data_IF_446116446296
#
_entry.id   IF_446116446296
#
_cell.length_a   1.000
_cell.length_b   1.000
_cell.length_c   1.000
_cell.angle_alpha   90.00
_cell.angle_beta   90.00
_cell.angle_gamma   90.00
#
_symmetry.space_group_name_H-M   'P 1'
#
loop_
_entity.id
_entity.type
_entity.pdbx_description
1 polymer ?
2 non-polymer ?
3 non-polymer ?
4 non-polymer ?
5 water ?
#
# COMPACT_ATOMS: atom_id res chain seq x y z
N UNK A 11 -5.57 -16.27 -19.32
CA UNK A 11 -5.93 -15.94 -20.69
C UNK A 11 -6.78 -14.68 -20.76
N UNK A 12 -7.33 -14.40 -21.95
CA UNK A 12 -8.01 -13.16 -22.24
C UNK A 12 -9.51 -13.39 -22.34
N UNK A 13 -10.28 -12.48 -21.74
CA UNK A 13 -11.73 -12.52 -21.79
C UNK A 13 -12.22 -11.91 -23.11
N UNK A 14 -13.31 -12.43 -23.67
CA UNK A 14 -13.81 -11.88 -24.94
C UNK A 14 -14.10 -10.39 -24.82
N UNK A 15 -13.79 -9.66 -25.88
CA UNK A 15 -13.96 -8.21 -25.88
C UNK A 15 -15.44 -7.84 -25.86
N UNK A 16 -15.91 -7.06 -24.87
CA UNK A 16 -17.33 -6.72 -24.83
C UNK A 16 -17.71 -5.81 -25.98
N UNK A 17 -18.96 -5.87 -26.45
CA UNK A 17 -19.34 -5.12 -27.66
C UNK A 17 -19.10 -3.62 -27.60
N UNK A 18 -19.17 -3.01 -26.44
CA UNK A 18 -19.09 -1.56 -26.36
C UNK A 18 -17.66 -1.02 -26.28
N UNK A 19 -16.66 -1.89 -26.29
CA UNK A 19 -15.26 -1.48 -26.16
C UNK A 19 -14.63 -1.46 -27.55
N UNK A 20 -14.23 -0.31 -28.07
CA UNK A 20 -13.59 -0.28 -29.38
C UNK A 20 -12.21 -0.93 -29.35
N UNK A 21 -11.85 -1.51 -30.49
CA UNK A 21 -10.62 -2.32 -30.58
C UNK A 21 -9.37 -1.48 -30.45
N UNK A 22 -9.40 -0.22 -30.86
CA UNK A 22 -8.22 0.62 -30.74
C UNK A 22 -7.90 1.01 -29.30
N UNK A 23 -8.73 0.63 -28.34
CA UNK A 23 -8.48 0.90 -26.94
C UNK A 23 -7.97 -0.31 -26.18
N UNK A 24 -7.80 -1.44 -26.84
CA UNK A 24 -7.40 -2.66 -26.15
C UNK A 24 -5.89 -2.62 -25.91
N UNK A 25 -5.50 -2.88 -24.67
CA UNK A 25 -4.09 -2.95 -24.26
C UNK A 25 -4.05 -3.96 -23.12
N UNK A 26 -3.52 -5.15 -23.38
CA UNK A 26 -3.73 -6.29 -22.47
C UNK A 26 -2.66 -6.30 -21.37
N UNK A 27 -2.82 -5.38 -20.41
CA UNK A 27 -1.95 -5.29 -19.24
C UNK A 27 -2.46 -6.24 -18.16
N UNK A 28 -1.55 -7.00 -17.55
CA UNK A 28 -1.87 -7.94 -16.47
C UNK A 28 -1.32 -7.38 -15.15
N UNK A 29 -2.21 -6.81 -14.33
CA UNK A 29 -1.76 -6.15 -13.10
C UNK A 29 -1.15 -7.12 -12.09
N UNK A 30 -1.38 -8.43 -12.25
CA UNK A 30 -0.80 -9.41 -11.33
C UNK A 30 0.50 -10.03 -11.85
N UNK A 31 0.83 -9.80 -13.12
CA UNK A 31 2.04 -10.34 -13.74
C UNK A 31 2.37 -9.49 -14.96
N UNK A 32 2.72 -8.21 -14.80
CA UNK A 32 2.98 -7.36 -15.97
C UNK A 32 4.20 -7.85 -16.74
N UNK A 33 4.20 -7.56 -18.05
CA UNK A 33 5.21 -8.09 -18.96
C UNK A 33 6.63 -7.74 -18.52
N UNK A 34 6.92 -6.46 -18.28
CA UNK A 34 8.30 -6.05 -18.04
C UNK A 34 8.66 -6.02 -16.56
N UNK A 35 8.04 -6.89 -15.74
CA UNK A 35 8.31 -6.92 -14.30
C UNK A 35 9.79 -7.04 -13.98
N UNK A 36 10.59 -7.61 -14.88
CA UNK A 36 12.01 -7.79 -14.60
C UNK A 36 12.75 -6.46 -14.43
N UNK A 37 12.25 -5.40 -15.06
CA UNK A 37 12.87 -4.07 -14.98
C UNK A 37 12.50 -3.30 -13.72
N UNK A 38 11.63 -3.85 -12.87
CA UNK A 38 11.10 -3.11 -11.76
C UNK A 38 9.60 -2.97 -11.92
N UNK A 39 8.83 -3.13 -10.85
CA UNK A 39 7.38 -3.16 -11.01
C UNK A 39 6.85 -1.78 -11.40
N UNK A 40 7.41 -0.71 -10.81
CA UNK A 40 6.97 0.63 -11.21
C UNK A 40 7.27 0.87 -12.68
N UNK A 41 8.44 0.45 -13.15
CA UNK A 41 8.73 0.59 -14.58
C UNK A 41 7.80 -0.26 -15.43
N UNK A 42 7.39 -1.42 -14.91
CA UNK A 42 6.51 -2.29 -15.68
C UNK A 42 5.13 -1.65 -15.83
N UNK A 43 4.64 -0.99 -14.78
CA UNK A 43 3.38 -0.26 -14.90
C UNK A 43 3.52 0.97 -15.79
N UNK A 44 4.69 1.59 -15.82
CA UNK A 44 4.89 2.81 -16.60
C UNK A 44 4.83 2.57 -18.11
N UNK A 45 4.83 1.32 -18.57
CA UNK A 45 4.61 1.09 -19.99
C UNK A 45 3.22 1.54 -20.42
N UNK A 46 2.30 1.66 -19.46
CA UNK A 46 0.98 2.21 -19.76
C UNK A 46 1.01 3.70 -20.07
N UNK A 47 2.14 4.37 -19.85
CA UNK A 47 2.26 5.79 -20.08
C UNK A 47 3.21 6.11 -21.24
N UNK A 48 3.49 5.13 -22.10
CA UNK A 48 4.29 5.40 -23.29
C UNK A 48 3.47 6.15 -24.33
N UNK A 49 4.15 6.70 -25.35
CA UNK A 49 3.52 7.67 -26.23
C UNK A 49 2.42 7.07 -27.11
N UNK A 50 2.41 5.75 -27.31
CA UNK A 50 1.37 5.15 -28.14
C UNK A 50 0.08 4.86 -27.40
N UNK A 51 0.06 4.98 -26.08
CA UNK A 51 -1.02 4.44 -25.24
C UNK A 51 -2.02 5.54 -24.92
N UNK A 52 -3.32 5.31 -25.09
CA UNK A 52 -4.33 6.32 -24.74
C UNK A 52 -4.49 6.48 -23.24
N UNK A 53 -5.16 7.57 -22.85
CA UNK A 53 -5.34 7.90 -21.44
C UNK A 53 -6.23 6.88 -20.71
N UNK A 54 -7.02 6.13 -21.45
CA UNK A 54 -7.98 5.17 -20.88
C UNK A 54 -7.99 3.97 -21.80
N UNK A 55 -7.57 2.81 -21.30
CA UNK A 55 -7.48 1.60 -22.11
C UNK A 55 -8.27 0.47 -21.46
N UNK A 56 -8.57 -0.55 -22.26
CA UNK A 56 -9.22 -1.78 -21.81
C UNK A 56 -8.24 -2.94 -21.90
N UNK A 57 -8.11 -3.71 -20.83
CA UNK A 57 -7.37 -4.96 -20.85
C UNK A 57 -8.33 -6.14 -20.75
N UNK A 58 -8.05 -7.18 -21.53
CA UNK A 58 -8.84 -8.40 -21.47
C UNK A 58 -8.34 -9.35 -20.40
N UNK A 59 -7.31 -8.97 -19.66
CA UNK A 59 -6.80 -9.78 -18.58
C UNK A 59 -7.69 -9.67 -17.34
N UNK A 60 -7.61 -10.70 -16.50
CA UNK A 60 -8.26 -10.71 -15.20
C UNK A 60 -9.75 -10.39 -15.32
N UNK A 61 -10.37 -10.94 -16.36
CA UNK A 61 -11.80 -10.80 -16.58
C UNK A 61 -12.21 -9.63 -17.42
N UNK A 62 -11.30 -8.68 -17.69
CA UNK A 62 -11.60 -7.53 -18.52
C UNK A 62 -11.98 -6.32 -17.69
N UNK A 63 -11.25 -5.21 -17.87
CA UNK A 63 -11.52 -4.01 -17.10
C UNK A 63 -10.82 -2.83 -17.74
N UNK A 64 -11.30 -1.63 -17.42
CA UNK A 64 -10.63 -0.41 -17.86
C UNK A 64 -9.40 -0.12 -17.00
N UNK A 65 -8.49 0.68 -17.56
CA UNK A 65 -7.36 1.21 -16.82
C UNK A 65 -7.21 2.68 -17.18
N UNK A 66 -7.26 3.55 -16.16
CA UNK A 66 -6.86 4.95 -16.33
C UNK A 66 -5.35 5.07 -16.14
N UNK A 67 -4.67 5.64 -17.12
CA UNK A 67 -3.21 5.63 -17.13
C UNK A 67 -2.57 6.94 -16.70
N UNK A 68 -3.35 7.98 -16.42
CA UNK A 68 -2.83 9.32 -16.21
C UNK A 68 -3.40 9.95 -14.96
N UNK A 69 -2.56 10.74 -14.27
CA UNK A 69 -2.97 11.29 -12.99
C UNK A 69 -4.25 12.10 -13.04
N UNK A 70 -4.47 12.82 -14.14
CA UNK A 70 -5.64 13.68 -14.24
C UNK A 70 -6.93 12.85 -14.20
N UNK A 71 -6.98 11.77 -14.99
CA UNK A 71 -8.16 10.91 -15.00
C UNK A 71 -8.30 10.14 -13.69
N UNK A 72 -7.19 9.65 -13.14
CA UNK A 72 -7.23 8.93 -11.88
C UNK A 72 -7.79 9.81 -10.77
N UNK A 73 -7.30 11.06 -10.70
CA UNK A 73 -7.82 11.98 -9.69
C UNK A 73 -9.29 12.27 -9.90
N UNK A 74 -9.70 12.54 -11.15
CA UNK A 74 -11.09 12.87 -11.42
C UNK A 74 -12.02 11.73 -11.01
N UNK A 75 -11.62 10.49 -11.31
CA UNK A 75 -12.47 9.34 -11.01
C UNK A 75 -12.61 9.13 -9.52
N UNK A 76 -11.51 9.26 -8.78
CA UNK A 76 -11.56 9.09 -7.33
C UNK A 76 -12.39 10.19 -6.67
N UNK A 77 -12.46 11.37 -7.30
CA UNK A 77 -13.33 12.43 -6.75
C UNK A 77 -14.80 12.17 -7.01
N UNK A 78 -15.15 11.55 -8.13
CA UNK A 78 -16.55 11.38 -8.57
C UNK A 78 -17.11 10.03 -8.11
N UNK A 79 -17.44 9.98 -6.82
CA UNK A 79 -17.97 8.73 -6.26
C UNK A 79 -19.40 8.45 -6.69
N UNK A 80 -20.11 9.41 -7.27
CA UNK A 80 -21.45 9.10 -7.78
C UNK A 80 -21.36 8.17 -8.98
N UNK A 81 -20.35 8.37 -9.83
CA UNK A 81 -20.18 7.54 -11.00
C UNK A 81 -19.22 6.38 -10.76
N UNK A 82 -18.22 6.56 -9.91
CA UNK A 82 -17.18 5.56 -9.68
C UNK A 82 -17.27 5.08 -8.23
N UNK A 83 -18.01 3.99 -8.02
CA UNK A 83 -18.33 3.54 -6.68
C UNK A 83 -17.26 2.60 -6.13
N UNK A 84 -17.03 2.70 -4.83
CA UNK A 84 -16.09 1.81 -4.17
C UNK A 84 -16.74 0.53 -3.66
N UNK A 85 -17.99 0.25 -4.07
CA UNK A 85 -18.66 -0.97 -3.65
C UNK A 85 -17.90 -2.21 -4.11
N UNK A 86 -17.27 -2.14 -5.28
CA UNK A 86 -16.50 -3.23 -5.86
C UNK A 86 -15.13 -2.68 -6.25
N UNK A 87 -14.19 -2.55 -5.30
CA UNK A 87 -12.95 -1.80 -5.55
C UNK A 87 -11.73 -2.61 -5.98
N UNK A 88 -11.83 -3.94 -6.09
CA UNK A 88 -10.70 -4.78 -6.46
C UNK A 88 -10.97 -5.49 -7.79
N UNK A 89 -9.90 -5.74 -8.53
CA UNK A 89 -9.91 -6.61 -9.70
C UNK A 89 -9.20 -7.89 -9.26
N UNK A 90 -9.66 -9.08 -9.65
CA UNK A 90 -10.81 -9.40 -10.49
C UNK A 90 -12.17 -9.20 -9.80
N UNK A 91 -13.24 -9.32 -10.56
CA UNK A 91 -14.57 -8.97 -10.05
C UNK A 91 -14.96 -9.80 -8.84
N UNK A 92 -14.57 -11.09 -8.82
CA UNK A 92 -14.95 -11.96 -7.72
C UNK A 92 -14.33 -11.51 -6.40
N UNK A 93 -13.13 -10.94 -6.46
CA UNK A 93 -12.51 -10.34 -5.28
C UNK A 93 -13.22 -9.05 -4.89
N UNK A 94 -13.48 -8.17 -5.85
CA UNK A 94 -14.17 -6.92 -5.54
C UNK A 94 -15.56 -7.15 -4.98
N UNK A 95 -16.25 -8.17 -5.48
CA UNK A 95 -17.58 -8.48 -4.94
C UNK A 95 -17.49 -9.00 -3.51
N UNK A 96 -16.53 -9.87 -3.24
CA UNK A 96 -16.39 -10.39 -1.88
C UNK A 96 -15.91 -9.32 -0.92
N UNK A 97 -15.26 -8.29 -1.43
CA UNK A 97 -14.67 -7.24 -0.60
C UNK A 97 -15.74 -6.46 0.15
N UNK A 98 -15.66 -6.48 1.47
CA UNK A 98 -16.66 -5.71 2.22
C UNK A 98 -16.05 -4.99 3.40
N UNK A 99 -14.76 -4.67 3.33
CA UNK A 99 -14.10 -3.93 4.39
C UNK A 99 -14.70 -2.55 4.55
N UNK A 100 -14.57 -2.01 5.76
CA UNK A 100 -15.10 -0.70 6.12
C UNK A 100 -13.91 0.15 6.54
N UNK A 101 -13.76 1.38 6.02
CA UNK A 101 -14.77 2.08 5.22
C UNK A 101 -14.65 1.94 3.72
N UNK A 102 -13.67 1.16 3.26
CA UNK A 102 -13.31 1.23 1.84
C UNK A 102 -14.43 0.74 0.92
N UNK A 103 -15.26 -0.21 1.35
CA UNK A 103 -16.32 -0.72 0.49
C UNK A 103 -17.57 0.15 0.48
N UNK A 104 -17.53 1.33 1.10
CA UNK A 104 -18.68 2.20 1.20
C UNK A 104 -18.42 3.52 0.47
N UNK A 105 -19.47 4.08 -0.13
CA UNK A 105 -19.44 5.42 -0.69
C UNK A 105 -19.96 6.41 0.35
N UNK A 106 -19.59 7.68 0.24
CA UNK A 106 -20.33 8.71 0.93
C UNK A 106 -21.79 8.65 0.52
N UNK A 107 -22.72 8.98 1.43
CA UNK A 107 -22.53 9.54 2.78
C UNK A 107 -22.21 8.51 3.86
N UNK A 108 -22.61 7.26 3.65
CA UNK A 108 -22.50 6.21 4.66
C UNK A 108 -21.06 6.02 5.14
N UNK A 109 -20.08 6.19 4.24
CA UNK A 109 -18.69 5.88 4.56
C UNK A 109 -18.15 6.73 5.71
N UNK A 110 -18.58 8.00 5.81
CA UNK A 110 -17.79 8.99 6.54
C UNK A 110 -17.79 8.73 8.05
N UNK A 111 -18.93 8.28 8.60
CA UNK A 111 -19.00 8.03 10.03
C UNK A 111 -17.93 7.06 10.49
N UNK A 112 -17.59 6.06 9.67
CA UNK A 112 -16.60 5.07 10.10
C UNK A 112 -15.19 5.63 10.07
N UNK A 113 -14.92 6.66 9.27
CA UNK A 113 -13.55 7.18 9.24
C UNK A 113 -13.16 7.77 10.59
N UNK A 114 -14.11 8.42 11.28
CA UNK A 114 -13.77 9.00 12.57
C UNK A 114 -13.40 7.94 13.59
N UNK A 115 -14.12 6.81 13.59
CA UNK A 115 -13.76 5.72 14.49
C UNK A 115 -12.39 5.15 14.15
N UNK A 116 -12.14 4.89 12.88
CA UNK A 116 -10.81 4.39 12.50
C UNK A 116 -9.72 5.39 12.87
N UNK A 117 -9.99 6.70 12.70
CA UNK A 117 -9.05 7.73 13.11
C UNK A 117 -8.71 7.67 14.59
N UNK A 118 -9.56 7.03 15.39
CA UNK A 118 -9.31 6.92 16.82
C UNK A 118 -8.18 5.95 17.13
N UNK A 119 -7.85 5.06 16.22
CA UNK A 119 -6.80 4.09 16.47
C UNK A 119 -5.53 4.34 15.65
N UNK A 120 -5.62 5.09 14.54
CA UNK A 120 -4.44 5.35 13.72
C UNK A 120 -4.28 6.84 13.41
N UNK A 121 -5.12 7.68 14.00
CA UNK A 121 -5.05 9.10 13.72
C UNK A 121 -3.80 9.74 14.28
N UNK A 122 -3.57 10.97 13.84
CA UNK A 122 -2.36 11.68 14.26
C UNK A 122 -2.19 11.75 15.77
N UNK A 123 -3.21 12.02 16.59
CA UNK A 123 -2.99 12.01 18.05
C UNK A 123 -2.43 10.69 18.55
N UNK A 124 -2.92 9.57 18.04
CA UNK A 124 -2.40 8.27 18.46
C UNK A 124 -0.96 8.07 18.00
N UNK A 125 -0.60 8.56 16.81
CA UNK A 125 0.77 8.34 16.34
C UNK A 125 1.77 9.06 17.24
N UNK A 126 1.44 10.27 17.69
CA UNK A 126 2.29 10.95 18.66
C UNK A 126 2.45 10.13 19.93
N UNK A 127 1.38 9.43 20.33
CA UNK A 127 1.43 8.52 21.48
C UNK A 127 2.54 7.48 21.29
N UNK A 128 2.54 6.79 20.14
CA UNK A 128 3.47 5.69 19.90
C UNK A 128 4.87 6.15 19.52
N UNK A 129 5.07 7.46 19.37
CA UNK A 129 6.33 8.02 18.87
C UNK A 129 7.56 7.32 19.44
N UNK A 130 7.63 7.16 20.75
CA UNK A 130 8.86 6.64 21.32
C UNK A 130 8.93 5.12 21.24
N UNK A 131 7.80 4.43 21.27
CA UNK A 131 7.87 2.98 21.05
C UNK A 131 8.32 2.67 19.63
N UNK A 132 7.88 3.47 18.66
CA UNK A 132 8.33 3.30 17.29
C UNK A 132 9.85 3.50 17.21
N UNK A 133 10.33 4.62 17.75
CA UNK A 133 11.75 4.90 17.81
C UNK A 133 12.50 3.76 18.51
N UNK A 134 12.01 3.34 19.67
CA UNK A 134 12.70 2.33 20.46
C UNK A 134 12.84 1.02 19.69
N UNK A 135 11.80 0.63 18.96
CA UNK A 135 11.85 -0.65 18.26
C UNK A 135 12.76 -0.59 17.04
N UNK A 136 12.66 0.49 16.24
CA UNK A 136 13.57 0.65 15.11
C UNK A 136 15.03 0.59 15.56
N UNK A 137 15.40 1.37 16.58
CA UNK A 137 16.76 1.35 17.08
C UNK A 137 17.16 -0.04 17.55
N UNK A 138 16.24 -0.74 18.22
CA UNK A 138 16.55 -2.06 18.76
C UNK A 138 16.83 -3.05 17.65
N UNK A 139 16.00 -3.05 16.60
CA UNK A 139 16.20 -3.97 15.49
C UNK A 139 17.47 -3.66 14.71
N UNK A 140 17.75 -2.37 14.48
CA UNK A 140 18.90 -2.00 13.66
C UNK A 140 20.20 -2.31 14.39
N UNK A 141 20.27 -1.97 15.68
CA UNK A 141 21.48 -2.26 16.44
C UNK A 141 21.75 -3.75 16.52
N UNK A 142 20.70 -4.57 16.54
CA UNK A 142 20.87 -6.02 16.50
C UNK A 142 21.46 -6.48 15.19
N UNK A 143 21.17 -5.78 14.09
CA UNK A 143 21.70 -6.16 12.78
C UNK A 143 23.08 -5.58 12.53
N UNK A 144 23.36 -4.41 13.08
CA UNK A 144 24.55 -3.62 12.75
C UNK A 144 25.86 -4.42 12.73
N UNK A 145 26.20 -5.22 13.74
CA UNK A 145 27.50 -5.90 13.70
C UNK A 145 27.57 -7.05 12.70
N UNK A 146 26.44 -7.53 12.19
CA UNK A 146 26.41 -8.67 11.30
C UNK A 146 27.01 -8.36 9.93
N UNK A 147 27.00 -7.09 9.52
CA UNK A 147 27.44 -6.72 8.19
C UNK A 147 26.59 -7.26 7.05
N UNK A 148 25.40 -7.75 7.34
CA UNK A 148 24.53 -8.35 6.32
C UNK A 148 23.16 -8.58 6.94
N UNK A 149 22.15 -8.61 6.07
CA UNK A 149 20.80 -9.00 6.49
C UNK A 149 19.97 -9.32 5.27
N UNK A 150 18.86 -10.00 5.51
CA UNK A 150 17.79 -10.16 4.54
C UNK A 150 16.73 -9.13 4.95
N UNK A 151 16.77 -7.96 4.29
CA UNK A 151 16.05 -6.80 4.83
C UNK A 151 14.55 -7.04 4.90
N UNK A 152 13.99 -7.80 3.97
CA UNK A 152 12.54 -8.01 4.02
C UNK A 152 12.13 -8.74 5.31
N UNK A 153 12.84 -9.83 5.64
CA UNK A 153 12.53 -10.63 6.83
C UNK A 153 13.06 -10.02 8.11
N UNK A 154 14.20 -9.34 8.04
CA UNK A 154 14.90 -8.91 9.25
C UNK A 154 14.49 -7.51 9.70
N UNK A 155 13.84 -6.72 8.85
CA UNK A 155 13.40 -5.40 9.28
C UNK A 155 12.07 -4.98 8.66
N UNK A 156 11.93 -5.07 7.33
CA UNK A 156 10.73 -4.53 6.67
C UNK A 156 9.47 -5.19 7.20
N UNK A 157 9.53 -6.47 7.58
CA UNK A 157 8.39 -7.16 8.17
C UNK A 157 8.32 -6.93 9.68
N UNK A 158 9.36 -7.25 10.47
CA UNK A 158 9.19 -7.15 11.93
C UNK A 158 8.86 -5.75 12.43
N UNK A 159 9.44 -4.71 11.82
CA UNK A 159 9.29 -3.36 12.38
C UNK A 159 7.85 -2.89 12.27
N UNK A 160 7.25 -2.74 11.09
CA UNK A 160 5.86 -2.24 11.06
C UNK A 160 4.89 -3.22 11.68
N UNK A 161 5.11 -4.53 11.46
CA UNK A 161 4.12 -5.51 11.90
C UNK A 161 4.12 -5.62 13.42
N UNK A 162 5.29 -5.58 14.06
CA UNK A 162 5.28 -5.66 15.52
C UNK A 162 4.68 -4.41 16.14
N UNK A 163 4.88 -3.25 15.52
CA UNK A 163 4.19 -2.06 15.99
C UNK A 163 2.69 -2.23 15.86
N UNK A 164 2.23 -2.76 14.73
CA UNK A 164 0.78 -2.91 14.57
C UNK A 164 0.22 -3.94 15.54
N UNK A 165 0.93 -5.05 15.76
CA UNK A 165 0.38 -6.10 16.62
C UNK A 165 0.31 -5.64 18.06
N UNK A 166 1.26 -4.81 18.50
CA UNK A 166 1.14 -4.24 19.83
C UNK A 166 -0.04 -3.29 19.90
N UNK A 167 -0.17 -2.43 18.89
CA UNK A 167 -1.28 -1.48 18.86
C UNK A 167 -2.63 -2.20 18.90
N UNK A 168 -2.71 -3.37 18.26
CA UNK A 168 -3.95 -4.13 18.18
C UNK A 168 -4.08 -5.18 19.27
N UNK A 169 -3.06 -5.32 20.12
CA UNK A 169 -3.11 -6.31 21.19
C UNK A 169 -3.21 -7.73 20.69
N UNK A 170 -2.46 -8.07 19.64
CA UNK A 170 -2.44 -9.40 19.06
C UNK A 170 -1.07 -10.04 19.24
N UNK A 171 -1.02 -11.36 19.41
CA UNK A 171 0.26 -12.02 19.70
C UNK A 171 1.17 -12.07 18.47
N UNK A 172 2.45 -11.79 18.70
CA UNK A 172 3.42 -11.83 17.62
C UNK A 172 3.54 -13.22 16.99
N UNK A 173 3.21 -14.27 17.73
CA UNK A 173 3.27 -15.63 17.17
C UNK A 173 2.24 -15.86 16.07
N UNK A 174 1.22 -15.00 15.96
CA UNK A 174 0.22 -15.10 14.92
C UNK A 174 0.66 -14.45 13.61
N UNK A 175 1.80 -13.76 13.58
CA UNK A 175 2.21 -13.02 12.38
C UNK A 175 2.29 -13.90 11.15
N UNK A 176 2.96 -15.07 11.18
CA UNK A 176 3.06 -15.85 9.93
C UNK A 176 1.71 -16.25 9.35
N UNK A 177 0.77 -16.65 10.20
CA UNK A 177 -0.57 -16.95 9.69
C UNK A 177 -1.22 -15.73 9.07
N UNK A 178 -1.21 -14.61 9.77
CA UNK A 178 -1.92 -13.44 9.26
C UNK A 178 -1.23 -12.87 8.03
N UNK A 179 0.11 -12.89 8.02
CA UNK A 179 0.83 -12.41 6.85
C UNK A 179 0.53 -13.25 5.63
N UNK A 180 0.39 -14.58 5.80
CA UNK A 180 -0.01 -15.40 4.67
C UNK A 180 -1.34 -14.95 4.09
N UNK A 181 -2.34 -14.74 4.97
CA UNK A 181 -3.67 -14.38 4.49
C UNK A 181 -3.68 -13.02 3.79
N UNK A 182 -3.03 -12.01 4.37
CA UNK A 182 -3.04 -10.70 3.71
C UNK A 182 -2.24 -10.74 2.42
N UNK A 183 -1.19 -11.55 2.35
CA UNK A 183 -0.50 -11.80 1.09
C UNK A 183 -1.47 -12.33 0.04
N UNK A 184 -2.40 -13.20 0.43
CA UNK A 184 -3.27 -13.78 -0.59
C UNK A 184 -4.34 -12.81 -1.06
N UNK A 185 -4.60 -11.76 -0.28
CA UNK A 185 -5.56 -10.74 -0.70
C UNK A 185 -4.94 -9.69 -1.62
N UNK A 186 -3.62 -9.63 -1.68
CA UNK A 186 -2.94 -8.55 -2.40
C UNK A 186 -2.06 -9.06 -3.53
N UNK A 187 -1.35 -10.17 -3.33
CA UNK A 187 -0.51 -10.78 -4.37
C UNK A 187 -0.74 -12.28 -4.36
N UNK A 188 -1.90 -12.74 -4.82
CA UNK A 188 -2.26 -14.16 -4.63
C UNK A 188 -1.29 -15.08 -5.35
N UNK A 189 -0.87 -16.14 -4.66
CA UNK A 189 -0.08 -17.17 -5.32
C UNK A 189 -0.94 -18.29 -5.86
N UNK A 190 -2.27 -18.21 -5.71
CA UNK A 190 -3.16 -19.21 -6.22
C UNK A 190 -3.56 -20.29 -5.23
N UNK A 191 -3.00 -20.30 -4.02
CA UNK A 191 -3.45 -21.28 -3.04
C UNK A 191 -4.80 -20.92 -2.42
N UNK A 192 -5.25 -19.68 -2.53
CA UNK A 192 -6.51 -19.24 -1.95
C UNK A 192 -7.12 -18.16 -2.83
N UNK A 193 -8.44 -18.18 -2.96
CA UNK A 193 -9.11 -17.03 -3.54
C UNK A 193 -9.17 -15.90 -2.52
N UNK A 194 -9.48 -14.70 -3.02
CA UNK A 194 -9.65 -13.55 -2.13
C UNK A 194 -10.76 -13.82 -1.11
N UNK A 195 -11.87 -14.38 -1.58
CA UNK A 195 -12.99 -14.64 -0.67
C UNK A 195 -12.59 -15.61 0.44
N UNK A 196 -11.82 -16.65 0.09
CA UNK A 196 -11.37 -17.60 1.11
C UNK A 196 -10.42 -16.96 2.10
N UNK A 197 -9.46 -16.15 1.62
CA UNK A 197 -8.57 -15.45 2.53
C UNK A 197 -9.34 -14.48 3.42
N UNK A 198 -10.33 -13.79 2.85
CA UNK A 198 -11.13 -12.87 3.66
C UNK A 198 -11.91 -13.62 4.73
N UNK A 199 -12.58 -14.71 4.34
CA UNK A 199 -13.23 -15.63 5.27
C UNK A 199 -12.28 -16.08 6.40
N UNK A 200 -11.02 -16.42 6.06
CA UNK A 200 -10.11 -16.89 7.09
C UNK A 200 -9.70 -15.75 8.02
N UNK A 201 -9.57 -14.53 7.50
CA UNK A 201 -9.26 -13.37 8.33
C UNK A 201 -10.38 -13.08 9.32
N UNK A 202 -11.63 -13.12 8.86
CA UNK A 202 -12.77 -12.92 9.74
C UNK A 202 -12.86 -14.02 10.77
N UNK A 203 -12.57 -15.26 10.37
CA UNK A 203 -12.55 -16.39 11.29
C UNK A 203 -11.60 -16.15 12.45
N UNK A 204 -10.43 -15.59 12.15
CA UNK A 204 -9.50 -15.20 13.20
C UNK A 204 -10.11 -14.13 14.10
N UNK A 205 -10.81 -13.15 13.50
CA UNK A 205 -11.19 -11.94 14.22
C UNK A 205 -12.43 -12.13 15.08
N UNK A 206 -13.39 -12.94 14.64
CA UNK A 206 -14.69 -13.04 15.29
C UNK A 206 -14.57 -13.33 16.80
N UNK A 207 -13.86 -14.37 17.25
CA UNK A 207 -13.78 -14.59 18.71
C UNK A 207 -13.06 -13.49 19.45
N UNK A 208 -12.08 -12.85 18.82
CA UNK A 208 -11.36 -11.76 19.46
C UNK A 208 -12.29 -10.57 19.65
N UNK A 209 -13.08 -10.24 18.63
CA UNK A 209 -14.05 -9.15 18.73
C UNK A 209 -15.04 -9.42 19.86
N UNK A 210 -15.50 -10.67 19.97
CA UNK A 210 -16.47 -11.02 21.01
C UNK A 210 -15.88 -10.84 22.40
N UNK A 211 -14.65 -11.32 22.59
CA UNK A 211 -14.00 -11.21 23.89
C UNK A 211 -13.82 -9.75 24.31
N UNK A 212 -13.47 -8.87 23.37
CA UNK A 212 -13.13 -7.51 23.73
C UNK A 212 -14.34 -6.59 23.75
N UNK A 213 -15.51 -7.08 23.34
CA UNK A 213 -16.74 -6.36 23.64
C UNK A 213 -17.29 -6.72 25.02
N UNK A 214 -16.95 -7.89 25.57
CA UNK A 214 -17.33 -8.23 26.94
C UNK A 214 -16.36 -7.63 27.95
N UNK A 215 -15.06 -7.76 27.69
CA UNK A 215 -13.99 -7.30 28.57
C UNK A 215 -13.15 -6.33 27.75
N UNK A 216 -13.59 -5.07 27.60
CA UNK A 216 -12.88 -4.14 26.72
C UNK A 216 -11.55 -3.68 27.31
N UNK A 217 -10.62 -3.32 26.42
CA UNK A 217 -9.32 -2.82 26.84
C UNK A 217 -8.89 -1.54 26.16
N UNK A 218 -7.58 -1.32 26.07
CA UNK A 218 -7.01 -0.12 25.46
C UNK A 218 -6.42 -0.37 24.09
N UNK A 219 -6.53 -1.59 23.57
CA UNK A 219 -5.99 -1.96 22.27
C UNK A 219 -6.94 -1.50 21.16
N UNK A 220 -6.43 -1.51 19.93
CA UNK A 220 -7.20 -0.97 18.80
C UNK A 220 -8.45 -1.79 18.53
N UNK A 221 -8.37 -3.11 18.69
CA UNK A 221 -9.57 -3.92 18.45
C UNK A 221 -10.63 -3.58 19.47
N UNK A 222 -10.24 -3.41 20.74
CA UNK A 222 -11.22 -3.00 21.76
C UNK A 222 -11.84 -1.65 21.44
N UNK A 223 -11.01 -0.69 21.00
CA UNK A 223 -11.52 0.64 20.69
C UNK A 223 -12.52 0.59 19.55
N UNK A 224 -12.21 -0.16 18.50
CA UNK A 224 -13.13 -0.23 17.36
C UNK A 224 -14.39 -0.98 17.76
N UNK A 225 -14.24 -2.08 18.49
CA UNK A 225 -15.37 -2.96 18.78
C UNK A 225 -16.35 -2.35 19.77
N UNK A 226 -15.89 -1.44 20.64
CA UNK A 226 -16.76 -0.78 21.61
C UNK A 226 -17.04 0.66 21.22
N UNK A 227 -16.77 1.03 19.98
CA UNK A 227 -16.86 2.41 19.57
C UNK A 227 -18.25 2.79 19.11
N UNK A 228 -18.40 4.07 18.81
CA UNK A 228 -19.66 4.55 18.27
C UNK A 228 -19.43 5.14 16.89
N UNK A 229 -20.50 5.14 16.12
CA UNK A 229 -20.53 5.52 14.72
C UNK A 229 -21.59 6.61 14.62
N UNK A 230 -21.17 7.88 14.62
CA UNK A 230 -22.10 9.02 14.62
C UNK A 230 -23.20 8.84 15.65
N UNK A 231 -22.80 8.47 16.87
CA UNK A 231 -23.78 8.34 17.93
C UNK A 231 -24.15 6.94 18.33
N UNK A 232 -24.48 6.07 17.38
CA UNK A 232 -24.98 4.76 17.74
C UNK A 232 -23.83 3.76 17.89
N UNK A 233 -24.03 2.68 18.64
CA UNK A 233 -22.97 1.67 18.78
C UNK A 233 -22.67 0.98 17.46
N UNK A 234 -21.40 0.64 17.27
CA UNK A 234 -21.03 -0.18 16.13
C UNK A 234 -21.51 -1.61 16.37
N UNK A 235 -21.91 -2.29 15.31
CA UNK A 235 -22.27 -3.70 15.43
C UNK A 235 -21.02 -4.56 15.42
N UNK A 236 -21.17 -5.81 15.90
CA UNK A 236 -20.05 -6.74 15.89
C UNK A 236 -19.55 -6.98 14.48
N UNK A 237 -20.46 -7.02 13.51
CA UNK A 237 -20.10 -7.26 12.12
C UNK A 237 -19.34 -6.08 11.53
N UNK A 238 -19.83 -4.85 11.76
CA UNK A 238 -19.10 -3.68 11.30
C UNK A 238 -17.71 -3.63 11.92
N UNK A 239 -17.61 -3.93 13.21
CA UNK A 239 -16.31 -3.89 13.86
C UNK A 239 -15.35 -4.88 13.22
N UNK A 240 -15.86 -6.06 12.86
CA UNK A 240 -15.04 -7.06 12.20
C UNK A 240 -14.59 -6.58 10.82
N UNK A 241 -15.50 -5.97 10.06
CA UNK A 241 -15.17 -5.48 8.73
C UNK A 241 -14.21 -4.28 8.78
N UNK A 242 -14.18 -3.53 9.89
CA UNK A 242 -13.15 -2.49 10.04
C UNK A 242 -11.82 -3.08 10.43
N UNK A 243 -11.82 -4.02 11.39
CA UNK A 243 -10.56 -4.60 11.88
C UNK A 243 -9.87 -5.39 10.78
N UNK A 244 -10.63 -6.04 9.91
CA UNK A 244 -10.03 -6.69 8.76
C UNK A 244 -9.19 -5.75 7.93
N UNK A 245 -9.73 -4.57 7.63
CA UNK A 245 -9.00 -3.58 6.86
C UNK A 245 -7.74 -3.15 7.60
N UNK A 246 -7.83 -2.92 8.90
CA UNK A 246 -6.65 -2.44 9.62
C UNK A 246 -5.55 -3.49 9.60
N UNK A 247 -5.91 -4.78 9.66
CA UNK A 247 -4.93 -5.85 9.56
C UNK A 247 -4.19 -5.79 8.23
N UNK A 248 -4.92 -5.67 7.13
CA UNK A 248 -4.28 -5.61 5.82
C UNK A 248 -3.33 -4.41 5.75
N UNK A 249 -3.77 -3.25 6.22
CA UNK A 249 -2.91 -2.06 6.17
C UNK A 249 -1.66 -2.21 7.01
N UNK A 250 -1.82 -2.74 8.23
CA UNK A 250 -0.67 -2.92 9.10
C UNK A 250 0.30 -3.98 8.62
N UNK A 251 -0.16 -4.92 7.79
CA UNK A 251 0.70 -6.03 7.40
C UNK A 251 1.21 -5.96 5.97
N UNK A 252 0.67 -5.11 5.10
CA UNK A 252 1.06 -5.12 3.70
C UNK A 252 1.61 -3.82 3.15
N UNK A 253 1.37 -2.69 3.81
CA UNK A 253 1.70 -1.42 3.17
C UNK A 253 3.13 -0.96 3.45
N UNK A 254 3.38 -0.47 4.68
CA UNK A 254 4.73 -0.03 5.05
C UNK A 254 5.72 -1.17 4.89
N UNK A 255 5.29 -2.40 5.16
CA UNK A 255 6.17 -3.57 5.00
C UNK A 255 6.77 -3.57 3.61
N UNK A 256 5.95 -3.42 2.58
CA UNK A 256 6.49 -3.52 1.23
C UNK A 256 7.18 -2.23 0.78
N UNK A 257 6.65 -1.08 1.22
CA UNK A 257 7.27 0.17 0.77
C UNK A 257 8.69 0.30 1.28
N UNK A 258 8.94 -0.11 2.53
CA UNK A 258 10.28 0.05 3.08
C UNK A 258 11.33 -0.67 2.26
N UNK A 259 10.97 -1.81 1.64
CA UNK A 259 11.94 -2.55 0.84
C UNK A 259 12.25 -1.83 -0.48
N UNK A 260 11.25 -1.21 -1.12
CA UNK A 260 11.54 -0.44 -2.33
C UNK A 260 12.50 0.69 -2.01
N UNK A 261 12.30 1.34 -0.88
CA UNK A 261 13.10 2.51 -0.49
C UNK A 261 14.52 2.11 -0.17
N UNK A 262 14.67 1.05 0.61
CA UNK A 262 16.02 0.60 0.97
C UNK A 262 16.76 0.03 -0.22
N UNK A 263 16.06 -0.63 -1.13
CA UNK A 263 16.71 -1.12 -2.34
C UNK A 263 17.27 0.05 -3.15
N UNK A 264 16.50 1.13 -3.27
CA UNK A 264 16.97 2.31 -3.99
C UNK A 264 18.22 2.90 -3.32
N UNK A 265 18.18 3.11 -2.00
CA UNK A 265 19.34 3.69 -1.34
C UNK A 265 20.56 2.77 -1.41
N UNK A 266 20.34 1.46 -1.35
CA UNK A 266 21.49 0.54 -1.45
C UNK A 266 22.12 0.58 -2.83
N UNK A 267 21.34 0.90 -3.85
CA UNK A 267 21.80 1.00 -5.23
C UNK A 267 22.32 2.39 -5.61
N UNK A 268 22.08 3.40 -4.77
CA UNK A 268 22.37 4.80 -5.11
C UNK A 268 23.19 5.44 -4.00
N UNK A 269 24.49 5.17 -3.94
CA UNK A 269 25.32 5.76 -2.89
C UNK A 269 25.20 7.28 -2.83
N UNK A 270 24.97 7.94 -3.96
CA UNK A 270 24.90 9.39 -3.97
C UNK A 270 23.68 9.91 -3.22
N UNK A 271 22.54 9.22 -3.34
CA UNK A 271 21.37 9.66 -2.58
C UNK A 271 21.52 9.34 -1.09
N UNK A 272 22.14 8.20 -0.77
CA UNK A 272 22.49 7.92 0.63
C UNK A 272 23.32 9.03 1.22
N UNK A 273 24.48 9.30 0.60
CA UNK A 273 25.38 10.33 1.12
C UNK A 273 24.65 11.65 1.28
N UNK A 274 23.77 11.97 0.33
CA UNK A 274 22.99 13.20 0.46
C UNK A 274 22.21 13.24 1.76
N UNK A 275 21.64 12.10 2.15
CA UNK A 275 20.86 12.06 3.39
C UNK A 275 21.74 11.95 4.63
N UNK A 276 22.89 11.28 4.53
CA UNK A 276 23.84 11.30 5.63
C UNK A 276 24.39 12.70 5.81
N UNK A 277 24.80 13.31 4.70
CA UNK A 277 25.36 14.65 4.80
C UNK A 277 24.33 15.59 5.34
N UNK A 278 23.06 15.45 4.88
CA UNK A 278 21.95 16.38 5.13
C UNK A 278 20.73 15.75 5.74
N UNK A 279 20.80 15.31 7.00
CA UNK A 279 19.68 14.52 7.55
C UNK A 279 18.37 15.26 7.62
N UNK A 280 18.38 16.60 7.61
CA UNK A 280 17.10 17.31 7.71
C UNK A 280 16.27 17.20 6.43
N UNK A 281 16.85 16.72 5.33
CA UNK A 281 16.09 16.45 4.12
C UNK A 281 15.32 15.13 4.17
N UNK A 282 15.45 14.35 5.25
CA UNK A 282 14.81 13.02 5.29
C UNK A 282 13.29 13.08 5.19
N UNK A 283 12.58 14.02 5.82
CA UNK A 283 11.13 14.13 5.54
C UNK A 283 10.80 14.36 4.08
N UNK A 284 11.54 15.25 3.41
CA UNK A 284 11.28 15.47 1.98
C UNK A 284 11.61 14.23 1.16
N UNK A 285 12.69 13.54 1.52
CA UNK A 285 13.08 12.33 0.81
C UNK A 285 12.01 11.25 0.96
N UNK A 286 11.44 11.13 2.16
CA UNK A 286 10.31 10.23 2.37
C UNK A 286 9.20 10.50 1.36
N UNK A 287 8.88 11.78 1.17
CA UNK A 287 7.80 12.11 0.24
C UNK A 287 8.17 11.79 -1.20
N UNK A 288 9.40 12.11 -1.60
CA UNK A 288 9.80 11.83 -2.97
C UNK A 288 9.94 10.32 -3.21
N UNK A 289 10.29 9.55 -2.17
CA UNK A 289 10.31 8.10 -2.30
C UNK A 289 8.89 7.52 -2.34
N UNK A 290 7.95 8.12 -1.60
CA UNK A 290 6.56 7.65 -1.70
C UNK A 290 6.01 7.87 -3.09
N UNK A 291 6.50 8.91 -3.80
CA UNK A 291 6.04 9.14 -5.17
C UNK A 291 6.67 8.14 -6.14
N UNK A 292 8.00 8.00 -6.08
CA UNK A 292 8.72 7.16 -7.03
C UNK A 292 8.41 5.68 -6.86
N UNK A 293 8.23 5.22 -5.62
CA UNK A 293 8.01 3.81 -5.31
C UNK A 293 6.61 3.58 -4.75
N UNK A 294 5.68 4.40 -5.23
CA UNK A 294 4.26 4.18 -5.01
C UNK A 294 3.90 2.75 -5.39
N UNK A 295 2.92 2.16 -4.69
CA UNK A 295 2.79 0.72 -4.80
C UNK A 295 1.38 0.16 -4.70
N UNK A 296 0.34 0.97 -4.58
CA UNK A 296 -1.04 0.50 -4.45
C UNK A 296 -1.76 0.70 -5.78
N UNK A 297 -2.65 -0.25 -6.14
CA UNK A 297 -3.47 -0.13 -7.34
C UNK A 297 -4.84 -0.77 -7.10
N UNK A 298 -5.83 0.04 -6.78
CA UNK A 298 -7.17 -0.53 -6.74
C UNK A 298 -8.07 0.32 -7.65
N UNK A 299 -9.38 0.17 -7.51
CA UNK A 299 -10.25 0.73 -8.52
C UNK A 299 -11.67 0.94 -8.01
N UNK A 300 -12.58 1.09 -8.97
CA UNK A 300 -13.98 1.44 -8.72
C UNK A 300 -14.85 0.73 -9.74
N UNK A 301 -16.17 0.77 -9.54
CA UNK A 301 -17.10 0.17 -10.47
C UNK A 301 -18.09 1.24 -10.91
N UNK A 302 -18.43 1.23 -12.20
CA UNK A 302 -19.34 2.22 -12.75
C UNK A 302 -20.77 1.96 -12.27
N UNK A 303 -21.42 3.00 -11.75
CA UNK A 303 -22.79 2.91 -11.28
C UNK A 303 -23.83 3.14 -12.38
N UNK A 304 -23.42 3.64 -13.53
CA UNK A 304 -24.31 3.96 -14.64
C UNK A 304 -23.45 4.01 -15.90
N UNK A 305 -24.10 3.96 -17.06
CA UNK A 305 -23.38 4.29 -18.29
C UNK A 305 -22.88 5.73 -18.18
N UNK A 306 -21.67 5.98 -18.68
CA UNK A 306 -21.05 7.29 -18.48
C UNK A 306 -19.97 7.49 -19.53
N UNK A 307 -20.02 8.62 -20.23
CA UNK A 307 -18.97 8.99 -21.16
C UNK A 307 -17.89 9.74 -20.39
N UNK A 308 -16.69 9.18 -20.36
CA UNK A 308 -15.59 9.70 -19.56
C UNK A 308 -14.41 9.93 -20.51
N UNK A 309 -14.01 11.19 -20.63
CA UNK A 309 -12.91 11.58 -21.52
C UNK A 309 -13.04 10.90 -22.88
N UNK A 310 -14.22 11.02 -23.47
CA UNK A 310 -14.44 10.53 -24.81
C UNK A 310 -14.48 9.03 -24.95
N UNK A 311 -14.64 8.30 -23.85
CA UNK A 311 -14.76 6.85 -23.86
C UNK A 311 -16.09 6.47 -23.23
N UNK A 312 -16.81 5.55 -23.86
CA UNK A 312 -18.11 5.10 -23.36
C UNK A 312 -17.92 3.98 -22.34
N UNK A 313 -18.14 4.29 -21.08
CA UNK A 313 -18.07 3.30 -20.01
C UNK A 313 -19.48 2.82 -19.69
N UNK A 314 -19.60 1.53 -19.38
CA UNK A 314 -20.90 0.89 -19.18
C UNK A 314 -21.12 0.58 -17.70
N UNK A 315 -22.38 0.69 -17.27
CA UNK A 315 -22.73 0.35 -15.89
C UNK A 315 -22.22 -1.05 -15.56
N UNK A 316 -21.57 -1.17 -14.40
CA UNK A 316 -20.99 -2.42 -13.96
C UNK A 316 -19.56 -2.66 -14.42
N UNK A 317 -19.06 -1.88 -15.38
CA UNK A 317 -17.65 -1.99 -15.77
C UNK A 317 -16.76 -1.68 -14.59
N UNK A 318 -15.65 -2.41 -14.48
CA UNK A 318 -14.65 -2.11 -13.48
C UNK A 318 -13.57 -1.26 -14.11
N UNK A 319 -13.03 -0.32 -13.32
CA UNK A 319 -11.96 0.54 -13.80
C UNK A 319 -10.86 0.54 -12.74
N UNK A 320 -9.65 0.10 -13.13
CA UNK A 320 -8.48 0.20 -12.27
C UNK A 320 -7.97 1.63 -12.34
N UNK A 321 -7.71 2.22 -11.17
CA UNK A 321 -7.32 3.62 -11.04
C UNK A 321 -6.02 3.61 -10.26
N UNK A 322 -4.92 3.28 -10.91
CA UNK A 322 -3.69 2.95 -10.19
C UNK A 322 -3.15 4.14 -9.44
N UNK A 323 -3.29 4.13 -8.10
CA UNK A 323 -2.73 5.20 -7.29
C UNK A 323 -1.26 5.39 -7.60
N UNK A 324 -0.60 4.29 -7.98
CA UNK A 324 0.81 4.27 -8.33
C UNK A 324 1.14 5.19 -9.49
N UNK A 325 0.23 5.34 -10.45
CA UNK A 325 0.61 5.95 -11.72
C UNK A 325 0.57 7.47 -11.72
N UNK A 326 -0.19 8.09 -10.80
CA UNK A 326 -0.32 9.54 -10.79
C UNK A 326 1.04 10.22 -10.66
N UNK A 327 1.83 9.81 -9.67
CA UNK A 327 3.12 10.44 -9.45
C UNK A 327 4.20 10.08 -10.45
N UNK A 328 4.05 8.97 -11.18
CA UNK A 328 5.02 8.62 -12.20
C UNK A 328 4.68 9.25 -13.54
N UNK A 329 3.53 9.91 -13.62
CA UNK A 329 3.07 10.61 -14.81
C UNK A 329 3.97 11.82 -15.05
N UNK A 330 4.63 11.82 -16.21
CA UNK A 330 5.49 12.96 -16.57
C UNK A 330 4.73 14.27 -16.59
N UNK A 331 3.42 14.24 -16.76
CA UNK A 331 2.64 15.46 -16.84
C UNK A 331 2.43 16.08 -15.45
N UNK A 332 2.67 15.30 -14.39
CA UNK A 332 2.61 15.84 -13.04
C UNK A 332 4.00 16.12 -12.45
N UNK A 333 5.03 15.42 -12.91
CA UNK A 333 6.38 15.56 -12.35
C UNK A 333 7.39 15.37 -13.48
N UNK A 334 8.14 16.41 -13.79
CA UNK A 334 9.13 16.30 -14.85
C UNK A 334 10.19 15.28 -14.44
N UNK A 335 10.64 14.48 -15.41
CA UNK A 335 11.64 13.45 -15.21
C UNK A 335 11.18 12.45 -14.16
N UNK A 336 9.98 11.86 -14.31
CA UNK A 336 9.35 11.20 -13.16
C UNK A 336 10.11 9.99 -12.63
N UNK A 337 10.90 9.31 -13.46
CA UNK A 337 11.59 8.15 -12.93
C UNK A 337 12.87 8.51 -12.17
N UNK A 338 13.29 9.77 -12.20
CA UNK A 338 14.44 10.20 -11.43
C UNK A 338 14.01 10.64 -10.04
N UNK A 339 14.78 10.23 -9.04
CA UNK A 339 14.56 10.59 -7.64
C UNK A 339 15.35 11.85 -7.35
N UNK A 340 14.66 12.89 -6.89
CA UNK A 340 15.27 14.20 -6.65
C UNK A 340 14.73 14.70 -5.32
N UNK A 341 15.54 14.63 -4.27
CA UNK A 341 15.06 15.00 -2.96
C UNK A 341 14.71 16.47 -2.85
N UNK A 342 15.13 17.30 -3.83
CA UNK A 342 14.83 18.72 -3.85
C UNK A 342 13.72 19.07 -4.84
N UNK A 343 12.88 18.09 -5.19
CA UNK A 343 11.73 18.40 -6.04
C UNK A 343 10.88 19.50 -5.44
N UNK A 344 10.60 20.52 -6.26
CA UNK A 344 9.85 21.70 -5.83
C UNK A 344 8.43 21.32 -5.42
N UNK A 345 7.76 20.53 -6.24
CA UNK A 345 6.35 20.19 -6.01
C UNK A 345 6.17 18.71 -6.30
N UNK A 346 6.16 17.91 -5.24
CA UNK A 346 6.05 16.46 -5.34
C UNK A 346 4.56 16.14 -5.42
N UNK A 347 4.11 15.76 -6.60
CA UNK A 347 2.70 15.44 -6.83
C UNK A 347 2.54 13.93 -6.87
N UNK A 348 1.57 13.41 -6.12
CA UNK A 348 1.33 11.97 -6.13
C UNK A 348 -0.03 11.72 -5.47
N UNK A 349 -0.55 10.53 -5.69
CA UNK A 349 -1.71 10.04 -4.98
C UNK A 349 -1.39 8.71 -4.30
N UNK A 350 -0.18 8.61 -3.72
CA UNK A 350 0.27 7.36 -3.12
C UNK A 350 -0.64 6.91 -1.99
N UNK A 351 -1.23 7.86 -1.26
CA UNK A 351 -2.16 7.57 -0.18
C UNK A 351 -3.62 7.70 -0.62
N UNK A 352 -3.87 7.63 -1.92
CA UNK A 352 -5.21 7.75 -2.43
C UNK A 352 -5.59 9.19 -2.69
N UNK A 353 -6.87 9.36 -2.97
CA UNK A 353 -7.41 10.64 -3.42
C UNK A 353 -8.91 10.61 -3.16
N UNK A 354 -9.46 11.77 -2.83
CA UNK A 354 -10.87 11.85 -2.57
C UNK A 354 -11.25 11.49 -1.14
N UNK A 355 -12.50 11.03 -0.99
CA UNK A 355 -13.02 10.79 0.35
C UNK A 355 -12.37 9.59 1.05
N UNK A 356 -11.66 8.72 0.34
CA UNK A 356 -11.04 7.54 0.95
C UNK A 356 -9.55 7.73 1.23
N UNK A 357 -9.06 8.97 1.34
CA UNK A 357 -7.64 9.20 1.64
C UNK A 357 -7.18 8.35 2.81
N UNK A 358 -6.01 7.73 2.66
CA UNK A 358 -5.49 6.79 3.65
C UNK A 358 -5.52 7.36 5.05
N UNK A 359 -6.13 6.62 5.98
CA UNK A 359 -6.12 7.00 7.38
C UNK A 359 -4.84 6.60 8.09
N UNK A 360 -4.08 5.66 7.56
CA UNK A 360 -2.86 5.27 8.21
C UNK A 360 -1.64 6.05 7.77
N UNK A 361 -1.81 7.07 6.93
CA UNK A 361 -0.64 7.68 6.31
C UNK A 361 0.24 8.40 7.31
N UNK A 362 -0.30 8.83 8.46
CA UNK A 362 0.55 9.51 9.44
C UNK A 362 1.44 8.51 10.17
N UNK A 363 0.87 7.35 10.55
CA UNK A 363 1.71 6.27 11.05
C UNK A 363 2.73 5.83 10.02
N UNK A 364 2.33 5.76 8.75
CA UNK A 364 3.24 5.28 7.72
C UNK A 364 4.43 6.21 7.59
N UNK A 365 4.18 7.52 7.50
CA UNK A 365 5.28 8.47 7.36
C UNK A 365 6.21 8.41 8.56
N UNK A 366 5.66 8.23 9.78
CA UNK A 366 6.56 8.20 10.93
C UNK A 366 7.44 6.97 10.90
N UNK A 367 6.86 5.81 10.55
CA UNK A 367 7.66 4.60 10.42
C UNK A 367 8.75 4.75 9.35
N UNK A 368 8.41 5.33 8.20
CA UNK A 368 9.42 5.53 7.15
C UNK A 368 10.51 6.48 7.60
N UNK A 369 10.13 7.63 8.16
CA UNK A 369 11.12 8.63 8.53
C UNK A 369 12.00 8.13 9.68
N UNK A 370 11.39 7.46 10.66
CA UNK A 370 12.18 6.92 11.77
C UNK A 370 13.17 5.86 11.25
N UNK A 371 12.72 5.01 10.33
CA UNK A 371 13.62 4.00 9.76
C UNK A 371 14.81 4.67 9.08
N UNK A 372 14.55 5.65 8.21
CA UNK A 372 15.64 6.29 7.48
C UNK A 372 16.63 6.93 8.43
N UNK A 373 16.14 7.77 9.34
CA UNK A 373 17.01 8.44 10.29
C UNK A 373 17.84 7.43 11.08
N UNK A 374 17.19 6.42 11.65
CA UNK A 374 17.90 5.52 12.55
C UNK A 374 18.77 4.53 11.79
N UNK A 375 18.40 4.15 10.56
CA UNK A 375 19.27 3.23 9.83
C UNK A 375 20.55 3.92 9.36
N UNK A 376 20.41 5.11 8.76
CA UNK A 376 21.56 5.82 8.22
C UNK A 376 22.50 6.28 9.32
N UNK A 377 21.98 6.49 10.52
CA UNK A 377 22.82 6.83 11.67
C UNK A 377 23.79 5.70 12.03
N UNK A 378 23.30 4.47 12.07
CA UNK A 378 24.12 3.34 12.49
C UNK A 378 24.79 2.62 11.34
N UNK A 379 24.16 2.63 10.15
CA UNK A 379 24.67 1.88 9.01
C UNK A 379 24.63 2.83 7.82
N UNK A 380 25.55 3.79 7.74
CA UNK A 380 25.47 4.80 6.68
C UNK A 380 25.83 4.28 5.31
N UNK A 381 26.58 3.18 5.21
CA UNK A 381 27.17 2.72 3.96
C UNK A 381 26.83 1.26 3.77
N UNK A 382 25.95 0.96 2.81
CA UNK A 382 25.51 -0.41 2.57
C UNK A 382 25.22 -0.58 1.10
N UNK A 383 25.20 -1.84 0.64
CA UNK A 383 24.93 -2.17 -0.74
C UNK A 383 24.10 -3.44 -0.85
N UNK A 384 23.61 -3.70 -2.06
CA UNK A 384 23.06 -5.00 -2.39
C UNK A 384 24.17 -6.04 -2.32
N UNK A 385 23.84 -7.21 -1.79
CA UNK A 385 24.81 -8.30 -1.78
C UNK A 385 25.29 -8.57 -3.19
N UNK A 386 26.60 -8.80 -3.39
CA UNK A 386 27.13 -8.98 -4.75
C UNK A 386 26.49 -10.15 -5.47
N UNK A 387 26.09 -9.90 -6.71
CA UNK A 387 25.51 -10.92 -7.55
C UNK A 387 24.01 -11.10 -7.41
N UNK A 388 23.38 -10.39 -6.48
CA UNK A 388 21.96 -10.57 -6.22
C UNK A 388 21.12 -9.83 -7.25
N UNK A 389 20.06 -10.50 -7.71
CA UNK A 389 19.11 -9.91 -8.65
C UNK A 389 17.79 -9.72 -7.91
N UNK A 390 17.43 -8.47 -7.65
CA UNK A 390 16.24 -8.14 -6.87
C UNK A 390 15.00 -8.34 -7.74
N UNK A 391 14.05 -9.12 -7.25
CA UNK A 391 12.83 -9.41 -7.97
C UNK A 391 11.64 -8.70 -7.32
N UNK A 392 10.81 -8.07 -8.14
CA UNK A 392 9.58 -7.44 -7.68
C UNK A 392 8.37 -8.32 -7.98
N UNK A 393 7.27 -8.05 -7.27
CA UNK A 393 6.02 -8.75 -7.49
C UNK A 393 4.88 -7.74 -7.49
N UNK A 394 3.90 -7.96 -8.36
CA UNK A 394 2.85 -6.99 -8.65
C UNK A 394 1.50 -7.49 -8.16
N UNK A 395 0.65 -6.56 -7.75
CA UNK A 395 -0.70 -6.88 -7.32
C UNK A 395 -1.42 -5.63 -6.86
N UNK A 396 -2.46 -5.82 -6.03
CA UNK A 396 -3.11 -4.69 -5.38
C UNK A 396 -2.09 -3.83 -4.65
N UNK A 397 -1.19 -4.48 -3.91
CA UNK A 397 -0.03 -3.86 -3.31
C UNK A 397 1.18 -4.59 -3.88
N UNK A 398 2.04 -3.87 -4.59
CA UNK A 398 3.23 -4.50 -5.16
C UNK A 398 4.32 -4.63 -4.10
N UNK A 399 5.36 -5.42 -4.40
CA UNK A 399 6.31 -5.73 -3.35
C UNK A 399 7.65 -6.21 -3.85
N UNK A 400 8.57 -6.42 -2.91
CA UNK A 400 9.92 -6.91 -3.18
C UNK A 400 10.03 -8.30 -2.58
N UNK A 401 10.46 -9.26 -3.40
CA UNK A 401 10.52 -10.64 -2.93
C UNK A 401 11.59 -10.85 -1.87
N UNK A 402 12.81 -10.32 -2.10
CA UNK A 402 13.90 -10.43 -1.15
C UNK A 402 14.89 -9.30 -1.39
N UNK A 403 15.57 -8.89 -0.33
CA UNK A 403 16.51 -7.78 -0.42
C UNK A 403 17.74 -8.04 0.46
N UNK A 404 18.72 -8.80 -0.05
CA UNK A 404 19.96 -9.04 0.70
C UNK A 404 20.88 -7.82 0.67
N UNK A 405 21.24 -7.34 1.85
CA UNK A 405 22.09 -6.18 2.01
C UNK A 405 23.38 -6.59 2.70
N UNK A 406 24.44 -5.83 2.45
CA UNK A 406 25.75 -6.09 3.03
C UNK A 406 26.40 -4.76 3.36
N UNK A 407 27.21 -4.76 4.42
CA UNK A 407 27.99 -3.59 4.81
C UNK A 407 29.21 -4.03 5.58
N UNK A 408 30.18 -3.13 5.65
CA UNK A 408 31.37 -3.35 6.46
C UNK A 408 31.09 -2.93 7.89
N UNK A 409 31.06 -3.87 8.85
CA UNK A 409 30.77 -3.47 10.25
C UNK A 409 31.67 -2.36 10.77
N UNK A 410 32.84 -2.17 10.14
CA UNK A 410 33.79 -1.16 10.58
C UNK A 410 33.32 0.26 10.24
N UNK A 411 32.53 0.42 9.18
CA UNK A 411 31.97 1.73 8.84
C UNK A 411 30.72 2.07 9.65
N UNK A 412 30.32 1.24 10.62
CA UNK A 412 29.08 1.44 11.35
C UNK A 412 29.33 2.14 12.68
N UNK A 413 28.23 2.64 13.27
CA UNK A 413 28.25 3.36 14.53
C UNK A 413 27.14 2.83 15.43
N UNK A 414 27.46 2.52 16.67
CA UNK A 414 26.44 2.35 17.70
C UNK A 414 26.23 3.68 18.40
N UNK A 415 24.97 4.05 18.62
CA UNK A 415 24.68 5.35 19.22
C UNK A 415 24.25 5.18 20.68
X LIG B 1 -18.21 -5.77 -2.56
X LIG C 1 -6.86 3.70 2.50
X LIG C 1 -2.35 3.52 0.68
X LIG C 1 -0.65 2.56 5.08
X LIG C 1 -5.18 2.30 6.83
X LIG C 1 -5.79 3.74 1.64
X LIG C 1 -5.87 4.05 0.21
X LIG C 1 -4.61 4.01 -0.28
X LIG C 1 -3.72 3.66 0.79
X LIG C 1 -4.19 4.27 -1.73
X LIG C 1 -7.15 4.41 -0.56
X LIG C 1 -7.85 3.17 -1.14
X LIG C 1 -9.03 3.51 -2.04
X LIG C 1 -9.37 4.68 -2.27
X LIG C 1 -9.64 2.52 -2.52
X LIG C 1 -1.50 3.30 1.73
X LIG C 1 -0.05 3.30 1.64
X LIG C 1 0.44 3.05 2.87
X LIG C 1 -0.70 2.85 3.75
X LIG C 1 0.67 3.59 0.31
X LIG C 1 1.91 2.94 3.37
X LIG C 1 2.96 3.22 2.60
X LIG C 1 -1.75 2.32 5.90
X LIG C 1 -1.64 1.77 7.22
X LIG C 1 -2.86 1.64 7.73
X LIG C 1 -3.81 2.16 6.74
X LIG C 1 -0.32 1.34 7.90
X LIG C 1 -3.06 1.09 9.15
X LIG C 1 -4.23 0.65 9.57
X LIG C 1 -6.01 2.70 5.81
X LIG C 1 -7.45 2.83 5.91
X LIG C 1 -7.92 3.23 4.72
X LIG C 1 -6.80 3.34 3.81
X LIG C 1 -8.24 2.58 7.20
X LIG C 1 -9.41 3.45 4.33
X LIG C 1 -9.89 4.89 4.34
X LIG C 1 -11.30 4.89 3.81
X LIG C 1 -12.04 5.83 4.17
X LIG C 1 -11.69 3.98 3.02
X LIG C 1 -4.45 3.49 1.96
X LIG C 1 -1.86 2.99 3.03
X LIG C 1 -3.08 2.56 5.62
X LIG C 1 -5.66 3.01 4.52
X LIG C 1 -3.75 3.20 3.82
X LIG D 1 -5.82 -1.99 1.13
X LIG D 1 -7.28 -1.70 1.11
X LIG D 1 -8.22 -2.48 0.99
X LIG D 1 -7.38 -0.15 1.28
X LIG D 1 -5.84 0.04 1.37
X LIG D 1 -5.45 -0.33 2.74
X LIG D 1 -4.31 0.25 3.16
X LIG D 1 -5.36 -1.88 2.61
X LIG D 1 -5.32 -0.91 0.55
X LIG D 1 -3.82 -0.93 0.51
X LIG D 1 -5.78 -0.74 -0.86
X LIG D 1 -5.39 -3.33 0.44
#
# INVERSE_FOLDING_TARGET
MTTETIQSNANLAPLPPHVPEHLVFDFDMYNPSNLSAGVQEAWAVLQESNVPDLVWTRCNGGHWIATRGQLIREAYEDYRHFSSECPFIPREAGEAYDFIPTSMDPPEQRQFRALANQVVGMPVVDKLENRIQELACSLIESLRPQGQCNFTEDYAEPFPIRIFMLLAGLPEEDIPHLKYLTDQMTRPDGSMTFAEAKEALYDYLIPIIEQRRQKPGTDAISIVANGQVNGRPITSDEAKRMCGLLLVGGLETVVNFLSFSMEFLAKSPEHRQELIERPERIPAACEELLRRFSLVADGRILTSDYEFHGVQLKKGDQILLPQMLSGLDERENACPMHVDFSRQKVSHTTFGHGSHLCLGQHLARREIIVTLKEWLTRIPDFSIAPGAQIQHKSGIVSGVQALPLVWDPATTKAV
K K
HEM CHA CHB CHC CHD C1A C2A C3A C4A CMA CAA CBA CGA O1A O2A C1B C2B C3B C4B CMB CAB CBB C1C C2C C3C C4C CMC CAC CBC C1D C2D C3D C4D CMD CAD CBD CGD O1D O2D NA NB NC ND FE
CAH C1 C2 O2 C3 C4 C5 O5 C6 C7 C8 C9 C10
#
